data_IF_498254756242
#
_entry.id   IF_498254756242
#
_cell.length_a   1.000
_cell.length_b   1.000
_cell.length_c   1.000
_cell.angle_alpha   90.00
_cell.angle_beta   90.00
_cell.angle_gamma   90.00
#
_symmetry.space_group_name_H-M   'P 1'
#
loop_
_entity.id
_entity.type
_entity.pdbx_description
1 polymer ?
#
# COMPACT_ATOMS: atom_id res chain seq x y z
N UNK A 1 19.23 -20.45 -14.98
CA UNK A 1 18.05 -20.01 -15.71
C UNK A 1 18.38 -18.83 -15.98
N UNK A 2 18.41 -17.83 -17.58
CA UNK A 2 18.12 -17.25 -17.37
C UNK A 2 16.51 -16.23 -17.30
N UNK A 3 16.46 -15.35 -16.71
CA UNK A 3 14.65 -15.22 -16.50
C UNK A 3 14.89 -13.60 -16.41
N UNK A 4 13.57 -13.41 -17.21
CA UNK A 4 13.54 -11.79 -17.57
C UNK A 4 12.66 -11.46 -16.06
N UNK A 5 12.51 -10.26 -15.73
CA UNK A 5 11.65 -9.71 -14.65
C UNK A 5 10.69 -8.34 -15.50
N UNK A 6 9.35 -8.40 -15.26
CA UNK A 6 9.17 -6.88 -15.92
C UNK A 6 8.42 -6.50 -14.85
N UNK A 7 8.47 -5.07 -15.16
CA UNK A 7 8.45 -4.33 -13.69
C UNK A 7 9.32 -4.07 -12.65
N UNK A 8 9.72 -3.22 -12.27
CA UNK A 8 10.33 -2.85 -11.08
C UNK A 8 9.80 -2.22 -10.00
N UNK A 9 8.71 -2.85 -9.42
CA UNK A 9 8.38 -1.97 -8.35
C UNK A 9 8.63 -3.06 -7.38
N UNK A 10 7.80 -2.97 -6.02
CA UNK A 10 8.63 -3.93 -4.91
C UNK A 10 8.02 -5.44 -5.32
N UNK A 11 7.24 -5.97 -5.75
CA UNK A 11 6.68 -6.96 -6.28
C UNK A 11 7.70 -7.69 -7.00
N UNK A 12 8.63 -7.19 -7.85
CA UNK A 12 9.28 -7.51 -8.97
C UNK A 12 10.88 -7.20 -8.63
N UNK A 13 11.08 -6.45 -8.09
CA UNK A 13 12.47 -6.33 -7.14
C UNK A 13 12.58 -7.62 -5.94
N UNK A 14 11.69 -7.61 -5.38
CA UNK A 14 11.57 -8.72 -4.69
C UNK A 14 11.69 -10.07 -4.95
N UNK A 15 11.24 -10.52 -5.98
CA UNK A 15 11.16 -11.38 -6.76
C UNK A 15 12.64 -11.58 -7.29
N UNK A 16 13.12 -10.53 -8.22
CA UNK A 16 14.24 -10.36 -8.97
C UNK A 16 15.59 -10.79 -7.68
N UNK A 17 15.37 -10.54 -6.76
CA UNK A 17 16.43 -10.68 -5.51
C UNK A 17 16.03 -12.14 -4.97
N UNK A 18 15.10 -12.70 -4.79
CA UNK A 18 15.10 -14.41 -4.32
C UNK A 18 15.77 -15.02 -5.46
N UNK A 19 14.98 -14.40 -6.92
CA UNK A 19 15.33 -15.33 -7.80
C UNK A 19 16.96 -15.31 -8.06
N UNK A 20 17.41 -14.51 -8.02
CA UNK A 20 19.29 -14.08 -7.97
C UNK A 20 19.69 -14.82 -6.90
N UNK A 21 19.24 -14.86 -5.89
CA UNK A 21 19.98 -15.59 -4.48
C UNK A 21 19.63 -16.82 -4.38
N UNK A 22 19.19 -17.12 -5.62
CA UNK A 22 19.05 -18.81 -5.90
C UNK A 22 19.88 -19.19 -7.03
N UNK A 23 20.84 -18.65 -7.53
CA UNK A 23 21.43 -18.71 -8.68
C UNK A 23 21.01 -18.43 -10.00
N UNK A 24 20.15 -17.51 -10.41
CA UNK A 24 19.67 -17.46 -11.72
C UNK A 24 20.17 -16.30 -11.99
N UNK A 25 20.25 -15.89 -13.34
CA UNK A 25 20.96 -14.99 -14.11
C UNK A 25 19.51 -14.10 -14.33
N UNK A 26 19.39 -12.55 -13.51
CA UNK A 26 17.80 -11.97 -13.71
C UNK A 26 18.37 -10.68 -14.20
N UNK A 27 17.36 -10.30 -15.41
CA UNK A 27 17.19 -8.67 -15.72
C UNK A 27 16.04 -8.66 -15.72
N UNK A 28 15.89 -7.05 -15.06
CA UNK A 28 14.75 -6.43 -14.80
C UNK A 28 14.51 -5.43 -16.09
N UNK A 29 12.87 -5.48 -16.62
CA UNK A 29 12.98 -4.63 -17.14
C UNK A 29 11.71 -3.09 -16.55
N UNK A 30 12.35 -1.74 -17.10
CA UNK A 30 11.13 -1.05 -15.93
C UNK A 30 10.82 -0.20 -17.52
N UNK A 31 9.56 0.53 -17.43
CA UNK A 31 9.00 1.15 -18.49
C UNK A 31 9.30 2.66 -18.35
N UNK A 32 9.65 3.07 -17.16
CA UNK A 32 9.61 4.34 -16.40
C UNK A 32 11.32 4.67 -16.44
N UNK A 33 11.87 5.81 -16.72
CA UNK A 33 12.87 6.44 -16.30
C UNK A 33 13.34 5.85 -14.74
N UNK A 34 14.90 5.46 -14.47
CA UNK A 34 15.21 4.71 -13.13
C UNK A 34 14.45 3.80 -13.27
N UNK A 35 14.05 3.28 -11.33
CA UNK A 35 14.23 2.07 -11.02
C UNK A 35 11.96 2.20 -10.50
N UNK A 36 11.77 1.83 -10.77
CA UNK A 36 9.73 1.81 -10.63
C UNK A 36 9.60 2.55 -9.30
N UNK A 37 10.40 1.73 -8.30
CA UNK A 37 10.18 2.68 -6.53
C UNK A 37 11.08 3.87 -6.93
N UNK A 38 11.51 4.33 -7.57
CA UNK A 38 12.51 5.52 -6.92
C UNK A 38 11.91 6.91 -6.74
N UNK A 39 10.46 7.04 -7.61
CA UNK A 39 9.21 7.63 -7.49
C UNK A 39 9.20 7.94 -6.21
N UNK A 40 9.18 6.83 -5.12
CA UNK A 40 8.44 6.64 -3.87
C UNK A 40 9.50 7.21 -2.44
N UNK A 41 10.54 7.83 -3.58
CA UNK A 41 11.49 8.55 -2.08
C UNK A 41 12.05 9.70 -2.47
N UNK A 42 11.49 10.44 -1.95
CA UNK A 42 11.89 12.38 -1.96
C UNK A 42 13.15 12.71 -0.96
N UNK A 43 13.86 13.37 -1.56
CA UNK A 43 14.75 13.82 -0.68
C UNK A 43 14.42 15.37 -0.11
N UNK A 44 14.18 15.70 1.38
CA UNK A 44 13.78 17.05 1.61
C UNK A 44 14.25 17.18 2.75
N UNK A 45 14.88 18.45 3.06
CA UNK A 45 15.68 19.32 3.73
C UNK A 45 16.88 18.03 4.65
N UNK A 46 17.32 17.20 3.59
CA UNK A 46 18.48 16.56 4.10
C UNK A 46 18.22 14.88 4.71
N UNK A 47 16.64 15.01 4.54
CA UNK A 47 15.79 13.65 5.17
C UNK A 47 15.66 13.03 3.37
N UNK A 48 15.24 11.62 3.98
CA UNK A 48 14.26 11.20 3.12
C UNK A 48 12.63 11.05 3.42
N UNK A 49 11.74 11.13 2.41
CA UNK A 49 10.66 11.26 2.78
C UNK A 49 9.82 10.11 1.66
N UNK A 50 9.49 9.15 2.37
CA UNK A 50 8.60 8.20 1.41
C UNK A 50 7.17 8.38 1.57
N UNK A 51 7.04 8.27 -0.53
CA UNK A 51 5.45 8.79 -0.58
C UNK A 51 4.81 7.63 -1.61
N UNK A 52 3.81 6.95 -1.41
CA UNK A 52 2.75 7.27 0.30
C UNK A 52 3.62 6.95 1.57
N UNK A 53 3.47 7.48 2.54
CA UNK A 53 4.27 7.01 3.66
C UNK A 53 4.24 5.66 4.14
N UNK A 54 5.62 5.07 3.98
CA UNK A 54 5.28 3.79 4.36
C UNK A 54 5.77 3.52 6.06
N UNK A 55 4.57 3.14 6.59
CA UNK A 55 4.88 2.59 7.73
C UNK A 55 4.43 1.44 8.09
N UNK A 56 4.63 0.33 8.43
CA UNK A 56 4.64 -1.05 8.67
C UNK A 56 4.41 -1.43 10.31
N UNK A 57 2.75 -2.33 10.10
CA UNK A 57 2.60 -3.14 10.92
C UNK A 57 3.48 -4.37 11.06
N UNK A 58 3.99 -4.83 12.15
CA UNK A 58 4.75 -6.01 12.40
C UNK A 58 4.19 -6.73 11.87
N UNK A 59 2.53 -7.12 12.37
CA UNK A 59 2.22 -8.24 12.05
C UNK A 59 1.60 -8.25 10.62
N UNK A 60 1.49 -7.25 9.75
CA UNK A 60 0.77 -7.66 8.63
C UNK A 60 1.74 -6.95 7.49
N UNK A 61 3.22 -6.52 7.73
CA UNK A 61 4.56 -6.71 7.13
C UNK A 61 5.44 -7.58 7.34
N UNK A 62 5.15 -8.96 7.83
CA UNK A 62 5.77 -9.89 8.16
C UNK A 62 7.18 -10.15 7.24
N UNK A 63 6.59 -10.18 6.21
CA UNK A 63 7.32 -10.83 4.53
C UNK A 63 8.32 -9.72 4.46
N UNK A 64 7.45 -8.50 4.35
CA UNK A 64 8.25 -7.01 4.13
C UNK A 64 9.85 -6.73 5.03
N UNK A 65 9.54 -7.10 6.28
CA UNK A 65 10.75 -7.00 7.78
C UNK A 65 11.57 -7.99 7.86
N UNK A 66 10.73 -8.89 7.51
CA UNK A 66 11.77 -10.22 7.51
C UNK A 66 12.81 -10.18 6.31
N UNK A 67 12.33 -9.80 4.94
CA UNK A 67 13.49 -9.72 3.99
C UNK A 67 14.22 -8.69 4.32
N UNK A 68 13.88 -7.45 4.68
CA UNK A 68 14.39 -6.40 5.09
C UNK A 68 15.49 -6.84 5.82
N UNK A 69 15.60 -7.29 6.79
CA UNK A 69 16.07 -7.93 8.10
C UNK A 69 17.32 -8.90 7.49
N UNK A 70 16.81 -9.67 6.48
CA UNK A 70 17.70 -10.53 5.82
C UNK A 70 18.97 -9.41 5.23
N UNK A 71 18.10 -8.59 4.20
CA UNK A 71 19.52 -7.58 3.68
C UNK A 71 20.23 -6.93 4.44
N UNK A 72 20.40 -7.08 5.65
CA UNK A 72 20.92 -6.17 6.61
C UNK A 72 19.86 -4.92 6.88
N UNK A 73 18.99 -4.49 6.32
CA UNK A 73 18.08 -3.23 6.80
C UNK A 73 17.69 -3.60 8.31
N UNK A 74 17.99 -2.13 9.15
CA UNK A 74 17.20 -2.64 10.56
C UNK A 74 16.01 -1.99 10.16
N UNK A 75 14.98 -2.13 11.06
CA UNK A 75 13.76 -1.20 11.51
C UNK A 75 14.04 -0.53 12.81
N UNK A 76 12.90 0.62 12.84
CA UNK A 76 12.64 1.51 13.74
C UNK A 76 11.46 1.56 14.23
N UNK A 77 10.68 1.68 15.47
CA UNK A 77 9.90 2.22 16.10
C UNK A 77 9.59 3.97 15.55
N UNK A 78 8.30 4.07 15.30
CA UNK A 78 7.50 5.39 14.64
C UNK A 78 6.65 5.47 15.33
N UNK A 79 6.69 6.88 15.94
CA UNK A 79 5.17 7.53 16.08
C UNK A 79 4.26 8.04 15.11
N UNK A 80 3.07 7.24 15.17
CA UNK A 80 2.29 8.09 14.33
C UNK A 80 1.17 8.89 15.39
N UNK A 81 0.83 10.32 14.70
CA UNK A 81 -0.10 10.97 15.05
C UNK A 81 -1.39 11.68 14.24
N UNK A 82 -2.88 11.58 14.57
CA UNK A 82 -3.33 11.72 13.96
C UNK A 82 -4.54 13.23 14.20
N UNK A 83 -4.53 13.75 13.27
CA UNK A 83 -5.65 14.63 12.97
C UNK A 83 -6.77 15.03 12.36
N UNK A 84 -8.12 14.75 12.47
CA UNK A 84 -9.19 14.89 11.96
C UNK A 84 -9.97 16.15 12.15
N UNK A 85 -10.71 17.05 10.92
CA UNK A 85 -11.11 17.69 10.33
C UNK A 85 -12.16 17.62 9.39
N UNK A 86 -13.77 18.21 9.98
CA UNK A 86 -14.58 17.99 9.13
C UNK A 86 -14.42 19.37 7.75
N UNK A 87 -14.61 19.71 7.18
CA UNK A 87 -14.25 20.71 5.73
C UNK A 87 -15.52 21.16 5.12
N UNK A 88 -15.69 22.14 5.76
CA UNK A 88 -16.92 22.93 5.11
C UNK A 88 -16.28 24.00 3.85
N UNK A 89 -17.54 24.21 3.32
CA UNK A 89 -16.95 25.48 2.06
C UNK A 89 -16.02 26.97 2.17
N UNK A 90 -16.35 27.01 3.47
CA UNK A 90 -15.30 28.39 4.11
C UNK A 90 -14.71 27.71 5.11
N UNK A 91 -14.22 26.96 5.77
CA UNK A 91 -13.93 26.58 7.22
C UNK A 91 -13.74 25.19 7.20
N UNK A 92 -12.27 24.73 7.67
CA UNK A 92 -11.71 23.72 8.10
C UNK A 92 -11.97 23.82 9.93
N UNK A 93 -12.44 22.85 10.51
CA UNK A 93 -12.44 22.51 11.90
C UNK A 93 -12.33 20.99 12.14
N UNK A 94 -11.25 21.26 12.90
CA UNK A 94 -10.24 20.44 13.46
C UNK A 94 -11.12 19.88 14.86
N UNK A 95 -11.39 18.77 14.82
CA UNK A 95 -12.05 17.95 16.23
C UNK A 95 -11.45 16.82 16.96
N UNK A 96 -10.60 15.47 16.05
CA UNK A 96 -9.88 14.95 16.63
C UNK A 96 -8.56 15.47 16.77
N UNK A 97 -7.65 15.28 17.46
CA UNK A 97 -5.82 15.38 16.96
C UNK A 97 -5.01 14.65 18.46
N UNK A 98 -4.52 13.70 17.93
CA UNK A 98 -3.52 12.55 18.89
C UNK A 98 -2.36 13.36 19.77
N UNK A 99 -2.25 13.48 21.30
CA UNK A 99 -1.01 14.12 22.06
C UNK A 99 0.29 13.18 21.73
N UNK A 100 1.16 13.63 21.98
CA UNK A 100 2.71 12.75 22.34
C UNK A 100 2.06 11.80 23.39
N UNK A 101 1.20 12.06 24.10
CA UNK A 101 1.35 11.18 25.28
C UNK A 101 0.90 10.30 25.16
N UNK A 102 0.96 9.07 25.35
CA UNK A 102 0.26 7.44 25.20
C UNK A 102 0.05 7.26 26.80
N UNK A 103 -1.11 5.98 26.81
CA UNK A 103 -1.60 5.23 27.69
C UNK A 103 -1.39 3.79 26.84
N UNK A 104 -0.32 3.02 27.72
CA UNK A 104 0.18 1.56 26.19
C UNK A 104 0.39 2.66 25.03
N UNK A 105 0.13 1.86 23.99
CA UNK A 105 -0.13 2.05 22.67
C UNK A 105 -0.57 3.35 22.08
N UNK A 106 -1.79 3.65 22.54
CA UNK A 106 -2.58 4.19 22.03
C UNK A 106 -1.87 5.69 22.36
N UNK A 107 -2.51 6.94 22.13
CA UNK A 107 -2.25 8.41 21.97
C UNK A 107 -3.05 9.45 22.55
N UNK A 108 -3.42 10.21 23.20
CA UNK A 108 -4.41 10.49 24.12
C UNK A 108 -4.72 11.92 23.36
N UNK A 109 -6.25 11.69 22.92
CA UNK A 109 -7.07 13.00 22.25
C UNK A 109 -6.53 14.32 22.83
N UNK A 110 -5.98 15.00 22.52
CA UNK A 110 -6.00 16.14 22.75
C UNK A 110 -6.36 17.75 22.10
N UNK A 111 -7.63 17.19 22.14
CA UNK A 111 -9.13 18.39 21.63
C UNK A 111 -10.12 18.61 22.75
N UNK A 112 -9.73 19.64 23.06
CA UNK A 112 -11.04 19.47 24.41
C UNK A 112 -12.03 20.02 23.90
N UNK A 113 -12.44 20.93 22.76
CA UNK A 113 -13.50 21.10 22.09
C UNK A 113 -13.99 19.68 21.50
N UNK A 114 -13.03 19.42 21.13
CA UNK A 114 -13.72 17.75 20.06
C UNK A 114 -13.81 16.30 21.10
N UNK A 115 -13.16 16.74 22.59
CA UNK A 115 -13.62 15.51 22.91
C UNK A 115 -15.10 15.79 24.29
N UNK A 116 -15.27 17.46 24.08
CA UNK A 116 -16.84 17.95 25.06
C UNK A 116 -18.15 16.76 23.94
N UNK A 117 -17.71 17.36 22.78
CA UNK A 117 -18.51 17.37 21.78
C UNK A 117 -18.87 15.80 21.00
N UNK A 118 -17.55 15.28 20.81
CA UNK A 118 -17.66 13.46 20.45
C UNK A 118 -17.53 12.77 21.04
N UNK A 119 -16.42 13.58 22.16
CA UNK A 119 -15.99 11.75 23.31
C UNK A 119 -16.56 10.84 23.44
N UNK A 120 -17.67 10.36 23.57
CA UNK A 120 -18.79 9.78 24.08
C UNK A 120 -19.55 9.17 22.55
N UNK A 121 -19.21 10.27 21.40
CA UNK A 121 -19.67 9.20 19.98
C UNK A 121 -18.28 8.73 19.65
N UNK A 122 -17.41 8.53 19.85
CA UNK A 122 -15.89 8.02 19.61
C UNK A 122 -15.92 6.62 20.85
N UNK A 123 -16.00 7.01 21.34
CA UNK A 123 -16.12 5.53 22.86
C UNK A 123 -16.91 5.23 21.96
N UNK A 124 -18.41 5.15 22.26
CA UNK A 124 -19.77 4.34 21.56
C UNK A 124 -18.84 3.60 20.08
N UNK A 125 -18.99 4.61 19.17
CA UNK A 125 -18.49 4.16 17.69
C UNK A 125 -17.23 2.61 17.92
N UNK A 126 -16.47 3.29 18.58
CA UNK A 126 -14.82 2.11 18.97
C UNK A 126 -15.26 0.54 19.57
N UNK A 127 -16.50 0.60 20.56
CA UNK A 127 -16.35 -0.24 21.29
C UNK A 127 -18.05 -1.26 20.19
N UNK A 128 -18.29 -0.46 19.51
CA UNK A 128 -19.34 -0.96 18.40
C UNK A 128 -18.60 -1.91 17.31
N UNK A 129 -17.52 -0.67 16.82
CA UNK A 129 -16.65 -1.45 16.13
C UNK A 129 -16.30 -2.95 16.81
N UNK A 130 -16.00 -2.84 17.47
CA UNK A 130 -14.70 -3.89 18.41
C UNK A 130 -15.57 -5.15 18.25
N UNK A 131 -17.25 -4.64 18.99
CA UNK A 131 -17.88 -6.04 19.44
C UNK A 131 -18.21 -6.78 17.65
N UNK A 132 -18.68 -5.59 17.00
CA UNK A 132 -19.07 -6.05 15.34
C UNK A 132 -17.44 -6.79 14.56
N UNK A 133 -16.62 -6.34 14.45
CA UNK A 133 -15.35 -7.45 14.45
C UNK A 133 -15.08 -8.71 14.83
N UNK A 134 -15.37 -8.49 16.10
CA UNK A 134 -15.31 -9.75 16.78
C UNK A 134 -16.33 -10.73 16.85
N UNK A 135 -17.90 -10.13 16.38
CA UNK A 135 -18.87 -10.98 15.90
C UNK A 135 -18.48 -11.32 14.38
N UNK A 136 -18.04 -10.73 13.35
CA UNK A 136 -18.01 -10.71 12.47
C UNK A 136 -17.40 -12.23 11.79
N UNK A 137 -15.80 -12.42 12.63
CA UNK A 137 -14.87 -13.51 12.49
C UNK A 137 -15.97 -14.91 13.24
N UNK A 138 -16.77 -14.76 14.17
CA UNK A 138 -17.03 -15.79 14.75
C UNK A 138 -18.21 -15.97 13.65
N UNK A 139 -18.50 -15.47 12.88
CA UNK A 139 -19.85 -15.81 11.79
C UNK A 139 -19.16 -17.00 10.85
N UNK A 140 -20.46 -18.31 10.21
CA UNK A 140 -19.69 -18.72 9.50
C UNK A 140 -19.82 -17.59 8.17
N UNK A 141 -20.98 -16.90 7.81
CA UNK A 141 -20.57 -16.08 6.71
C UNK A 141 -19.67 -14.26 6.94
N UNK A 142 -18.72 -14.93 6.03
CA UNK A 142 -17.82 -13.63 6.08
C UNK A 142 -17.43 -13.08 4.40
N UNK A 143 -18.26 -13.70 3.62
CA UNK A 143 -18.38 -13.39 2.56
C UNK A 143 -19.35 -11.94 2.03
N UNK A 144 -19.13 -11.06 2.99
CA UNK A 144 -20.04 -9.96 2.38
C UNK A 144 -18.95 -8.34 1.88
N UNK A 145 -19.77 -7.52 1.77
CA UNK A 145 -18.99 -6.24 1.37
C UNK A 145 -18.96 -5.56 2.78
N UNK A 146 -18.17 -4.47 2.80
CA UNK A 146 -17.72 -2.58 3.82
C UNK A 146 -18.81 -2.86 4.16
N UNK A 147 -19.97 -1.81 2.91
CA UNK A 147 -20.73 -1.44 3.13
C UNK A 147 -22.21 -2.20 3.70
N UNK A 148 -21.93 -3.28 3.39
CA UNK A 148 -23.20 -4.93 4.24
C UNK A 148 -22.75 -4.90 5.65
N UNK A 149 -21.17 -4.95 5.79
CA UNK A 149 -21.36 -5.08 7.00
C UNK A 149 -21.22 -3.77 7.86
N UNK A 150 -21.48 -2.47 8.11
CA UNK A 150 -21.55 -1.59 8.23
C UNK A 150 -23.10 -0.95 8.69
N UNK A 151 -24.00 -1.42 7.46
CA UNK A 151 -25.37 -1.17 7.61
C UNK A 151 -25.84 -2.25 8.87
N UNK A 152 -25.01 -3.51 8.67
CA UNK A 152 -25.74 -4.88 9.61
C UNK A 152 -25.32 -4.19 11.39
N UNK A 153 -24.20 -3.43 11.63
CA UNK A 153 -23.84 -3.15 12.71
C UNK A 153 -24.19 -1.81 13.24
N UNK A 154 -25.05 -1.07 12.41
CA UNK A 154 -25.01 0.37 12.89
C UNK A 154 -23.75 1.15 13.66
N UNK A 155 -22.81 1.08 13.26
CA UNK A 155 -21.75 2.14 13.83
C UNK A 155 -21.77 3.57 13.72
N UNK A 156 -21.63 4.06 14.87
CA UNK A 156 -21.96 5.14 15.11
C UNK A 156 -21.28 6.39 14.24
N UNK A 157 -21.84 6.89 13.47
CA UNK A 157 -21.30 7.82 12.14
C UNK A 157 -20.31 8.65 12.42
N UNK A 158 -20.14 9.72 13.57
CA UNK A 158 -19.33 10.30 13.42
C UNK A 158 -17.92 9.71 13.46
N UNK A 159 -17.84 8.36 14.51
CA UNK A 159 -16.56 7.67 14.35
C UNK A 159 -16.64 7.13 13.17
N UNK A 160 -17.26 6.59 12.65
CA UNK A 160 -17.01 5.88 11.36
C UNK A 160 -16.75 6.84 9.86
N UNK A 161 -17.77 7.73 9.68
CA UNK A 161 -17.27 8.89 8.62
C UNK A 161 -16.07 9.95 9.50
N UNK A 162 -15.57 10.22 10.31
CA UNK A 162 -14.96 10.94 10.89
C UNK A 162 -13.43 10.78 10.96
N UNK A 163 -13.44 9.13 11.59
CA UNK A 163 -12.35 9.16 11.85
C UNK A 163 -11.90 7.27 11.18
N UNK A 164 -12.46 6.66 11.23
CA UNK A 164 -12.36 5.27 10.68
C UNK A 164 -12.30 5.47 9.00
N UNK A 165 -12.78 5.91 8.38
CA UNK A 165 -13.28 6.30 7.02
C UNK A 165 -11.93 7.14 6.33
N UNK A 166 -11.35 8.46 6.69
CA UNK A 166 -10.15 8.93 6.45
C UNK A 166 -9.16 8.10 6.64
N UNK A 167 -9.19 7.22 7.55
CA UNK A 167 -8.01 6.05 7.58
C UNK A 167 -7.88 4.86 6.43
N UNK A 168 -9.31 4.46 5.83
CA UNK A 168 -9.45 3.61 5.09
C UNK A 168 -8.67 4.39 3.91
N UNK A 169 -9.34 5.67 3.20
CA UNK A 169 -9.03 6.14 2.53
C UNK A 169 -7.52 6.81 1.71
N UNK A 170 -7.07 6.82 3.02
CA UNK A 170 -5.25 7.29 3.08
C UNK A 170 -4.27 6.03 2.83
N UNK A 171 -5.23 4.51 2.95
CA UNK A 171 -4.83 3.06 2.88
C UNK A 171 -5.25 2.70 1.34
N UNK A 172 -6.38 2.80 1.45
CA UNK A 172 -7.07 2.64 0.06
C UNK A 172 -6.76 2.82 -1.45
N UNK A 173 -6.62 4.34 -1.11
CA UNK A 173 -6.31 5.93 -2.13
C UNK A 173 -7.19 5.68 -3.53
N UNK A 174 -8.74 4.94 -2.41
CA UNK A 174 -10.08 4.74 -3.57
C UNK A 174 -11.14 5.58 -3.12
N UNK A 175 -12.01 6.32 -3.59
CA UNK A 175 -13.10 6.53 -3.08
C UNK A 175 -13.72 5.76 -2.34
N UNK A 176 -14.98 6.63 -1.19
CA UNK A 176 -15.82 5.72 -0.55
C UNK A 176 -16.88 4.57 -1.04
N UNK A 177 -17.28 4.92 -2.07
CA UNK A 177 -18.04 3.48 -2.69
C UNK A 177 -17.50 2.50 -2.87
N UNK A 178 -16.52 2.83 -3.56
CA UNK A 178 -15.43 1.67 -4.14
C UNK A 178 -15.22 1.03 -2.86
N UNK A 179 -14.61 1.62 -2.07
CA UNK A 179 -14.39 0.69 -0.56
C UNK A 179 -15.65 0.48 -0.03
N UNK A 180 -16.07 0.68 -0.27
CA UNK A 180 -17.69 0.04 0.21
C UNK A 180 -18.03 -1.59 -0.25
N UNK A 181 -17.57 -0.84 -1.81
CA UNK A 181 -17.84 -2.32 -2.81
C UNK A 181 -16.68 -3.50 -2.09
N UNK A 182 -16.26 -3.46 -1.40
CA UNK A 182 -14.54 -4.47 -1.23
C UNK A 182 -15.09 -5.72 -0.34
N UNK A 183 -14.46 -6.54 -0.22
CA UNK A 183 -14.59 -7.54 0.46
C UNK A 183 -14.45 -7.31 1.82
N UNK A 184 -15.57 -7.33 3.23
CA UNK A 184 -15.76 -6.74 4.21
C UNK A 184 -13.69 -7.38 4.96
N UNK A 185 -13.50 -8.57 4.78
CA UNK A 185 -13.02 -9.23 5.65
C UNK A 185 -11.34 -8.86 5.80
N UNK A 186 -10.62 -8.51 4.41
CA UNK A 186 -9.12 -7.90 4.50
C UNK A 186 -9.41 -6.81 5.04
N UNK A 187 -10.06 -5.85 5.24
CA UNK A 187 -10.23 -4.78 5.29
C UNK A 187 -10.59 -4.06 7.35
N UNK A 188 -11.24 -5.01 7.78
CA UNK A 188 -11.81 -5.63 9.13
C UNK A 188 -10.46 -6.20 10.02
N UNK A 189 -9.73 -6.66 9.51
CA UNK A 189 -8.18 -7.30 9.91
C UNK A 189 -7.16 -6.43 10.09
N UNK A 190 -7.60 -5.54 8.79
CA UNK A 190 -7.07 -4.05 9.35
C UNK A 190 -6.88 -3.33 10.33
N UNK A 191 -8.50 -2.74 10.17
CA UNK A 191 -9.54 -2.44 11.49
C UNK A 191 -9.14 -2.49 12.60
N UNK A 192 -9.12 -4.40 12.95
CA UNK A 192 -9.06 -5.38 13.93
C UNK A 192 -7.31 -4.75 14.76
N UNK A 193 -6.03 -4.68 13.70
CA UNK A 193 -4.89 -4.56 14.10
C UNK A 193 -4.34 -2.97 14.61
N UNK A 194 -4.92 -2.02 13.57
CA UNK A 194 -4.94 -0.66 13.70
C UNK A 194 -5.60 -0.57 15.79
N UNK A 195 -6.70 -1.29 15.87
CA UNK A 195 -7.03 -0.85 17.33
C UNK A 195 -6.84 -1.87 18.46
N UNK A 196 -5.70 -2.64 18.13
CA UNK A 196 -5.02 -3.65 19.25
C UNK A 196 -3.25 -2.71 19.35
N UNK A 197 -3.40 -1.37 19.01
CA UNK A 197 -1.92 -0.91 19.21
C UNK A 197 -0.82 -1.12 18.76
N UNK A 198 -0.64 -1.75 18.28
CA UNK A 198 0.81 -2.32 18.03
C UNK A 198 1.62 -0.99 17.24
N UNK A 199 3.15 -1.45 18.07
CA UNK A 199 3.98 -0.28 17.02
C UNK A 199 4.42 -0.38 16.21
N UNK A 200 3.94 0.55 15.29
CA UNK A 200 4.30 0.99 13.72
C UNK A 200 6.29 1.23 13.18
N UNK A 201 6.53 -0.10 12.42
CA UNK A 201 7.65 0.15 12.17
C UNK A 201 7.92 1.31 10.39
N UNK A 202 9.13 1.61 10.60
CA UNK A 202 10.19 2.16 9.35
C UNK A 202 10.92 1.23 8.66
N UNK A 203 11.68 1.59 7.50
CA UNK A 203 13.19 0.66 8.04
C UNK A 203 14.00 2.18 7.71
N UNK A 204 15.12 2.04 8.35
CA UNK A 204 16.62 2.77 8.10
C UNK A 204 16.76 3.31 6.55
N UNK A 205 16.79 4.51 6.35
CA UNK A 205 17.61 4.70 4.57
C UNK A 205 15.45 5.07 3.70
N UNK A 206 14.68 4.39 4.66
CA UNK A 206 13.28 4.29 4.00
C UNK A 206 13.24 3.47 2.60
N UNK A 207 12.25 3.49 1.69
CA UNK A 207 11.93 2.62 0.81
C UNK A 207 13.71 2.70 -0.45
N UNK A 208 14.24 3.82 -0.43
CA UNK A 208 15.35 3.71 -1.08
C UNK A 208 16.59 2.77 -0.69
N UNK A 209 17.04 2.84 0.32
CA UNK A 209 18.16 1.86 0.98
C UNK A 209 17.43 0.49 0.51
N UNK A 210 15.88 0.27 1.12
CA UNK A 210 15.83 -1.25 0.51
C UNK A 210 15.70 -1.53 -1.02
N UNK A 211 15.13 -0.30 -1.72
CA UNK A 211 15.26 -1.00 -3.20
C UNK A 211 16.93 -1.11 -3.92
N UNK A 212 17.82 -0.55 -3.06
CA UNK A 212 19.54 -0.42 -3.35
C UNK A 212 19.87 -1.62 -3.15
N UNK A 213 19.59 -2.46 -1.81
CA UNK A 213 19.50 -3.65 -1.59
C UNK A 213 18.74 -4.71 -2.33
N UNK A 214 17.72 -4.66 -2.80
CA UNK A 214 16.78 -5.66 -3.88
C UNK A 214 17.77 -5.65 -4.87
N UNK A 215 18.55 -4.34 -5.64
CA UNK A 215 19.08 -4.60 -6.89
C UNK A 215 20.52 -4.99 -7.28
N UNK A 216 21.09 -4.99 -5.74
CA UNK A 216 22.53 -5.17 -5.68
C UNK A 216 22.86 -6.31 -6.60
N UNK A 217 23.88 -6.19 -7.81
CA UNK A 217 24.01 -7.15 -8.65
C UNK A 217 23.14 -7.79 -9.80
N UNK A 218 21.93 -7.14 -10.17
CA UNK A 218 20.91 -7.36 -10.85
C UNK A 218 20.87 -6.07 -12.05
N UNK A 219 20.62 -6.80 -13.23
CA UNK A 219 20.96 -6.21 -14.35
C UNK A 219 19.46 -5.35 -14.67
N UNK A 220 18.99 -4.09 -14.54
CA UNK A 220 18.25 -3.35 -15.03
C UNK A 220 18.08 -2.01 -15.97
N UNK A 221 17.23 -2.80 -16.79
CA UNK A 221 16.92 -2.02 -18.22
C UNK A 221 15.40 -0.88 -18.02
N UNK A 222 15.79 0.34 -17.46
CA UNK A 222 15.22 1.15 -17.56
C UNK A 222 14.73 2.00 -19.11
N UNK A 223 13.72 2.94 -18.54
CA UNK A 223 13.33 3.28 -20.23
C UNK A 223 13.04 2.40 -21.00
N UNK A 224 12.63 0.92 -20.61
CA UNK A 224 12.68 -0.35 -21.69
C UNK A 224 11.42 -1.12 -21.61
N UNK A 225 10.39 -0.41 -21.90
CA UNK A 225 8.69 -0.96 -21.97
C UNK A 225 8.23 -1.91 -22.83
N UNK A 226 8.38 -3.23 -22.02
CA UNK A 226 8.25 -4.32 -23.05
C UNK A 226 6.70 -3.99 -23.93
N UNK A 227 6.58 -4.55 -24.86
CA UNK A 227 5.42 -4.04 -26.10
C UNK A 227 5.26 -5.54 -26.60
N UNK A 228 6.16 -6.59 -26.35
CA UNK A 228 5.64 -8.21 -26.46
C UNK A 228 6.08 -9.10 -25.57
N UNK A 229 5.83 -10.01 -25.31
CA UNK A 229 5.88 -11.43 -24.74
C UNK A 229 5.35 -12.49 -25.28
N UNK A 230 6.32 -13.51 -25.67
CA UNK A 230 5.62 -14.73 -25.98
C UNK A 230 6.37 -15.83 -26.29
N UNK A 231 5.62 -17.26 -25.82
CA UNK A 231 6.31 -18.07 -25.74
C UNK A 231 6.73 -19.03 -27.37
N UNK A 232 8.31 -19.28 -27.21
CA UNK A 232 8.58 -19.97 -28.26
C UNK A 232 9.37 -21.02 -28.31
N UNK A 233 8.34 -22.33 -27.99
CA UNK A 233 9.26 -23.45 -28.00
C UNK A 233 9.42 -23.25 -26.39
N UNK A 234 10.46 -23.93 -25.96
CA UNK A 234 11.04 -23.99 -24.43
C UNK A 234 11.54 -22.08 -24.06
N UNK A 235 11.51 -21.74 -24.78
CA UNK A 235 12.36 -20.22 -24.40
C UNK A 235 10.61 -19.60 -24.66
N UNK A 236 11.45 -18.32 -23.76
CA UNK A 236 10.20 -16.58 -23.87
C UNK A 236 10.89 -15.30 -24.38
N UNK A 237 10.50 -15.36 -25.67
CA UNK A 237 10.89 -13.99 -26.58
C UNK A 237 10.00 -12.93 -25.93
N UNK A 238 11.08 -11.93 -25.55
CA UNK A 238 11.13 -10.30 -25.21
C UNK A 238 11.18 -9.43 -26.03
N UNK A 239 10.04 -8.30 -26.13
CA UNK A 239 10.76 -7.25 -27.30
C UNK A 239 10.08 -5.94 -26.40
N UNK A 240 11.29 -5.11 -26.24
CA UNK A 240 10.95 -3.63 -26.11
C UNK A 240 10.29 -2.64 -27.45
N UNK A 241 9.93 -1.70 -26.69
CA UNK A 241 9.43 -0.17 -27.67
C UNK A 241 10.70 0.18 -28.36
N UNK A 242 12.09 -0.20 -28.10
CA UNK A 242 13.02 0.45 -29.01
C UNK A 242 13.24 -0.60 -29.77
N UNK A 243 12.52 -1.59 -30.54
CA UNK A 243 12.42 -2.93 -31.12
C UNK A 243 13.37 -3.91 -30.98
N UNK A 244 14.33 -3.54 -29.76
CA UNK A 244 15.64 -4.82 -28.70
C UNK A 244 14.63 -5.78 -28.65
N UNK A 245 15.44 -7.35 -28.47
CA UNK A 245 14.55 -8.68 -28.81
C UNK A 245 15.61 -9.38 -28.04
N UNK A 246 14.92 -10.03 -27.07
CA UNK A 246 16.03 -11.10 -25.98
C UNK A 246 14.85 -12.10 -25.92
N UNK A 247 15.78 -12.86 -25.17
CA UNK A 247 15.40 -14.35 -25.12
C UNK A 247 15.65 -14.81 -23.37
N UNK A 248 14.56 -15.42 -23.18
CA UNK A 248 14.85 -16.16 -21.78
C UNK A 248 14.52 -17.57 -21.48
N UNK A 249 15.05 -17.93 -20.67
CA UNK A 249 14.08 -19.49 -20.07
C UNK A 249 12.52 -19.00 -19.64
N UNK A 250 12.87 -18.40 -18.86
CA UNK A 250 11.11 -17.99 -18.12
C UNK A 250 11.17 -16.29 -18.03
N UNK A 251 10.00 -15.97 -17.90
CA UNK A 251 9.55 -14.98 -17.62
C UNK A 251 8.75 -14.70 -16.36
N UNK A 252 8.96 -13.30 -15.50
CA UNK A 252 8.08 -13.10 -14.37
C UNK A 252 7.30 -11.47 -14.69
N UNK A 253 6.18 -11.83 -14.60
CA UNK A 253 5.45 -10.55 -15.00
C UNK A 253 4.75 -9.91 -13.66
N UNK A 254 5.25 -8.80 -13.34
CA UNK A 254 5.46 -7.98 -12.13
C UNK A 254 4.22 -6.81 -12.33
N UNK A 255 4.10 -6.36 -13.25
CA UNK A 255 2.80 -5.26 -13.40
C UNK A 255 2.08 -5.03 -12.97
N UNK A 256 0.91 -3.88 -12.90
CA UNK A 256 -0.30 -4.11 -12.80
C UNK A 256 -1.03 -4.74 -13.49
N UNK A 257 -2.20 -5.81 -13.39
CA UNK A 257 -2.80 -6.57 -14.44
C UNK A 257 -3.45 -6.04 -15.45
N UNK A 258 -3.85 -4.40 -15.48
CA UNK A 258 -4.38 -3.70 -16.39
C UNK A 258 -3.40 -3.38 -17.62
N UNK A 259 -2.28 -3.52 -17.34
CA UNK A 259 -1.62 -3.47 -18.60
C UNK A 259 -0.87 -4.54 -18.89
N UNK A 260 -0.85 -5.64 -18.39
CA UNK A 260 -0.62 -6.89 -19.30
C UNK A 260 -1.03 -7.24 -20.55
N UNK A 261 -2.05 -6.99 -21.16
CA UNK A 261 -2.70 -7.27 -21.97
C UNK A 261 -2.34 -6.08 -23.49
N UNK A 262 -1.04 -5.33 -23.08
CA UNK A 262 -0.50 -4.30 -24.05
C UNK A 262 0.86 -4.47 -24.54
N UNK A 263 0.95 -6.45 -23.76
CA UNK A 263 2.64 -6.59 -24.06
C UNK A 263 2.68 -8.10 -24.42
N UNK A 264 1.59 -8.88 -23.19
CA UNK A 264 1.38 -10.31 -23.82
C UNK A 264 0.92 -11.05 -25.14
N UNK A 265 0.92 -11.69 -25.29
CA UNK A 265 0.42 -12.75 -26.93
C UNK A 265 -0.88 -12.72 -26.54
N UNK A 266 -1.65 -11.98 -27.17
CA UNK A 266 -3.15 -12.30 -26.78
C UNK A 266 -3.79 -13.80 -27.28
N UNK A 267 -3.14 -13.93 -28.36
CA UNK A 267 -3.34 -15.88 -28.65
C UNK A 267 -3.57 -16.72 -27.66
N UNK A 268 -2.01 -16.64 -27.06
CA UNK A 268 -1.42 -17.77 -26.18
C UNK A 268 -1.50 -17.33 -24.94
N UNK A 269 -1.87 -16.57 -24.88
CA UNK A 269 -2.38 -15.90 -23.51
C UNK A 269 -3.87 -15.62 -22.84
N UNK A 270 -5.11 -15.62 -24.14
CA UNK A 270 -6.17 -15.14 -23.66
C UNK A 270 -6.98 -15.46 -22.66
N UNK A 271 -7.03 -16.90 -21.96
CA UNK A 271 -7.70 -17.18 -20.32
C UNK A 271 -6.94 -16.66 -19.52
N UNK A 272 -5.61 -16.13 -19.51
CA UNK A 272 -5.23 -15.21 -18.34
C UNK A 272 -5.43 -13.93 -18.60
N UNK A 273 -5.42 -13.53 -19.82
CA UNK A 273 -5.76 -11.85 -20.21
C UNK A 273 -7.35 -11.86 -19.58
N UNK A 274 -8.04 -12.83 -19.97
CA UNK A 274 -9.60 -12.64 -19.62
C UNK A 274 -9.59 -12.45 -18.12
N UNK A 275 -9.06 -13.37 -17.27
CA UNK A 275 -9.12 -13.36 -15.76
C UNK A 275 -8.35 -12.29 -15.11
N UNK A 276 -7.58 -12.08 -15.59
CA UNK A 276 -6.80 -11.04 -15.22
C UNK A 276 -7.09 -9.11 -15.26
N UNK A 277 -7.89 -9.40 -16.32
CA UNK A 277 -9.06 -8.14 -16.10
C UNK A 277 -10.03 -7.52 -15.14
N UNK A 278 -10.55 -8.93 -14.59
CA UNK A 278 -11.43 -8.88 -13.46
C UNK A 278 -10.84 -8.19 -12.61
N UNK A 279 -9.53 -7.65 -12.55
CA UNK A 279 -9.07 -6.60 -11.31
C UNK A 279 -9.38 -5.44 -11.58
N UNK A 280 -10.25 -4.64 -11.04
CA UNK A 280 -10.58 -3.30 -11.00
C UNK A 280 -9.33 -2.33 -10.33
N UNK A 281 -8.98 -1.43 -11.10
CA UNK A 281 -8.31 -0.46 -10.79
C UNK A 281 -8.67 1.08 -10.52
N UNK A 282 -8.85 1.72 -9.99
CA UNK A 282 -8.55 3.32 -9.39
C UNK A 282 -7.68 3.82 -9.72
N UNK A 283 -8.35 5.38 -10.20
CA UNK A 283 -6.82 6.22 -10.21
C UNK A 283 -6.83 7.05 -8.78
N UNK A 284 -5.74 7.34 -7.97
CA UNK A 284 -5.69 7.89 -7.24
C UNK A 284 -4.77 9.16 -7.74
N UNK A 285 -4.56 10.14 -6.73
CA UNK A 285 -3.63 11.35 -6.81
C UNK A 285 -3.15 11.63 -5.44
N UNK A 286 -1.99 12.18 -5.51
CA UNK A 286 -1.25 11.91 -4.33
C UNK A 286 -0.47 13.36 -4.40
N UNK A 287 -0.88 14.62 -3.74
CA UNK A 287 -0.12 15.96 -3.67
C UNK A 287 0.96 15.93 -2.70
N UNK A 288 2.56 16.33 -2.71
CA UNK A 288 2.97 16.58 -1.69
C UNK A 288 3.24 18.35 -1.58
N UNK A 289 3.14 18.81 -0.69
CA UNK A 289 2.89 20.19 -0.58
C UNK A 289 3.95 20.88 0.57
N UNK A 290 4.64 22.08 1.04
CA UNK A 290 4.93 22.72 1.83
C UNK A 290 3.71 23.67 2.42
N UNK A 291 2.66 23.79 1.82
CA UNK A 291 1.47 24.74 2.24
C UNK A 291 1.48 24.33 4.00
N UNK A 292 1.99 25.40 4.60
CA UNK A 292 1.57 25.27 6.09
C UNK A 292 -0.25 25.47 6.22
N UNK A 293 -0.94 26.10 5.60
CA UNK A 293 -2.35 26.32 5.66
C UNK A 293 -3.17 25.37 5.95
N UNK A 294 -2.69 24.13 5.36
CA UNK A 294 -3.69 22.73 5.55
C UNK A 294 -2.73 22.17 6.83
N UNK A 295 -2.07 22.75 7.35
CA UNK A 295 -1.28 22.14 8.58
C UNK A 295 -2.29 22.54 9.92
N UNK A 296 -2.42 21.50 11.03
CA UNK A 296 -3.17 21.91 12.25
C UNK A 296 -2.10 23.51 12.89
N UNK A 297 -2.65 23.87 13.79
CA UNK A 297 -2.00 24.92 14.01
C UNK A 297 -0.53 24.74 15.33
N UNK A 298 0.43 24.75 14.83
CA UNK A 298 1.38 24.61 15.67
C UNK A 298 1.32 24.57 16.83
N UNK A 299 1.51 23.47 17.93
CA UNK A 299 1.23 23.60 19.67
C UNK A 299 2.31 24.31 19.91
#
# INVERSE_FOLDING_TARGET
>A
MKIAVIGSGMAGLATARILQDAGHNITIFEALSGRGMDSHSLAFEGGIIDAPLRVMNPHLWQNTLSFATHLGIKSFPVRTFMTCSWLFDDKIETWLTTSRTRIGNFPIINNKKGIKQYGWRLVKGMLQLKTAIHQFFKSKNQDITLAEFINHNQIEEVFWHGAVMPVLYTICTCDPKTIGEWPAKPLLVFLRQLTDGDALLRLHGGTAAFVDKLIEGIDIHSDSRITLVEQRGEHVHVENAQGEQFEFDRVVVATPTNKIESFLNNEQFADDIALLKQFKFEQGELVMHTDAAVMPPKR
#
